data_IF_145018949008
#
_entry.id   IF_145018949008
#
_cell.length_a   1.000
_cell.length_b   1.000
_cell.length_c   1.000
_cell.angle_alpha   90.00
_cell.angle_beta   90.00
_cell.angle_gamma   90.00
#
_symmetry.space_group_name_H-M   'P 1'
#
loop_
_entity.id
_entity.type
_entity.pdbx_description
1 polymer ?
#
# COMPACT_ATOMS: atom_id res chain seq x y z
N UNK A 1 -8.79 10.54 30.67
CA UNK A 1 -8.05 11.20 30.41
C UNK A 1 -7.84 11.64 28.43
N UNK A 2 -8.05 12.61 27.62
CA UNK A 2 -7.68 12.78 26.38
C UNK A 2 -6.13 13.04 26.14
N UNK A 3 -5.32 12.45 25.79
CA UNK A 3 -4.21 12.73 25.47
C UNK A 3 -3.64 13.71 25.04
N UNK A 4 -3.52 14.60 25.36
CA UNK A 4 -3.25 16.07 24.71
C UNK A 4 -2.23 16.20 23.18
N UNK A 5 -3.16 15.96 22.42
CA UNK A 5 -2.62 15.79 21.02
C UNK A 5 -1.22 16.68 20.41
N UNK A 6 -0.27 16.60 20.77
CA UNK A 6 1.11 17.08 20.58
C UNK A 6 0.88 17.76 19.07
N UNK A 7 1.08 18.91 19.23
CA UNK A 7 1.10 19.84 17.65
C UNK A 7 1.97 19.43 16.72
N UNK A 8 1.50 18.69 15.55
CA UNK A 8 2.63 18.39 14.43
C UNK A 8 3.30 19.58 13.95
N UNK A 9 5.02 19.27 13.99
CA UNK A 9 5.92 20.20 13.29
C UNK A 9 5.91 20.46 12.18
N UNK A 10 6.15 21.42 11.19
CA UNK A 10 6.70 21.62 9.90
C UNK A 10 6.29 20.82 8.80
N UNK A 11 7.63 19.74 9.70
CA UNK A 11 8.18 18.91 8.58
C UNK A 11 6.95 17.74 8.79
N UNK A 12 6.64 17.51 9.85
CA UNK A 12 5.73 16.29 9.78
C UNK A 12 4.42 16.53 9.00
N UNK A 13 3.80 18.35 8.86
CA UNK A 13 3.16 18.56 7.95
C UNK A 13 3.46 18.34 6.82
N UNK A 14 4.38 18.50 6.06
CA UNK A 14 4.86 18.20 4.95
C UNK A 14 4.97 16.67 4.81
N UNK A 15 5.06 16.08 5.86
CA UNK A 15 5.07 14.36 4.92
C UNK A 15 4.16 14.37 5.41
N UNK A 16 2.66 14.51 6.13
CA UNK A 16 1.68 14.00 6.11
C UNK A 16 1.25 14.68 4.47
N UNK A 17 1.37 16.09 3.91
CA UNK A 17 0.98 16.45 2.57
C UNK A 17 1.49 15.60 1.71
N UNK A 18 2.92 15.03 1.63
CA UNK A 18 3.65 14.34 0.72
C UNK A 18 2.69 13.11 0.38
N UNK A 19 2.28 11.78 1.52
CA UNK A 19 1.88 11.15 1.61
C UNK A 19 0.63 11.32 0.34
N UNK A 20 -0.88 12.29 1.18
CA UNK A 20 -1.76 12.58 0.25
C UNK A 20 -1.94 13.03 -0.81
N UNK A 21 -0.53 13.72 -1.59
CA UNK A 21 0.00 14.15 -2.79
C UNK A 21 0.56 13.14 -3.28
N UNK A 22 1.07 11.82 -2.66
CA UNK A 22 1.68 10.70 -3.69
C UNK A 22 0.79 9.85 -4.02
N UNK A 23 -0.34 9.81 -2.82
CA UNK A 23 -1.65 8.84 -3.36
C UNK A 23 -2.81 9.47 -4.64
N UNK A 24 -2.76 10.75 -4.40
CA UNK A 24 -2.94 11.57 -5.40
C UNK A 24 -2.42 11.93 -6.68
N UNK A 25 -1.19 11.52 -6.57
CA UNK A 25 0.27 11.83 -7.72
C UNK A 25 0.22 10.97 -8.92
N UNK A 26 -0.75 10.13 -9.32
CA UNK A 26 -1.12 9.32 -10.46
C UNK A 26 -1.83 10.39 -11.31
N UNK A 27 -3.07 11.21 -10.43
CA UNK A 27 -3.68 11.90 -11.37
C UNK A 27 -2.73 12.85 -11.96
N UNK A 28 -2.27 13.85 -11.02
CA UNK A 28 -1.27 14.88 -11.80
C UNK A 28 0.13 14.45 -12.55
N UNK A 29 0.61 13.21 -12.45
CA UNK A 29 1.40 12.76 -13.48
C UNK A 29 0.79 12.68 -14.76
N UNK A 30 -0.32 12.13 -15.05
CA UNK A 30 -1.03 11.68 -15.72
C UNK A 30 -1.40 12.91 -17.23
N UNK A 31 -1.81 14.36 -15.79
CA UNK A 31 -2.27 15.23 -16.74
C UNK A 31 -0.71 15.81 -17.12
N UNK A 32 0.53 15.88 -16.49
CA UNK A 32 1.02 16.42 -16.49
C UNK A 32 1.94 15.78 -18.12
N UNK A 33 2.14 14.51 -18.09
CA UNK A 33 1.89 13.42 -19.24
C UNK A 33 1.27 13.79 -20.27
N UNK A 34 -0.05 13.77 -20.27
CA UNK A 34 -0.99 14.31 -21.51
C UNK A 34 -0.59 15.77 -21.92
N UNK A 35 0.17 16.93 -21.17
CA UNK A 35 0.06 17.95 -21.77
C UNK A 35 1.91 18.11 -22.27
N UNK A 36 2.72 17.30 -21.83
CA UNK A 36 3.77 16.63 -22.58
C UNK A 36 3.86 16.19 -23.75
N UNK A 37 3.32 15.50 -24.12
CA UNK A 37 2.65 14.87 -25.25
C UNK A 37 1.79 15.56 -26.27
N UNK A 38 0.93 16.77 -25.42
CA UNK A 38 0.43 17.78 -26.60
C UNK A 38 0.98 19.12 -26.56
N UNK A 39 2.55 19.35 -26.14
CA UNK A 39 3.19 20.25 -26.06
C UNK A 39 4.08 19.76 -27.27
N UNK A 40 4.85 19.33 -27.44
CA UNK A 40 6.02 18.61 -27.86
C UNK A 40 5.70 17.06 -28.31
N UNK A 41 5.29 16.81 -29.22
CA UNK A 41 4.55 16.03 -30.22
C UNK A 41 6.02 14.84 -30.70
N UNK A 42 7.39 15.79 -30.53
CA UNK A 42 8.46 14.59 -30.53
C UNK A 42 8.53 13.32 -29.37
N UNK A 43 8.15 13.88 -27.82
CA UNK A 43 7.61 13.26 -26.44
C UNK A 43 6.75 12.05 -26.74
N UNK A 44 6.10 12.43 -27.56
CA UNK A 44 4.65 11.33 -27.94
C UNK A 44 5.13 10.12 -27.84
N UNK A 45 6.04 9.78 -29.02
CA UNK A 45 6.61 8.83 -29.11
C UNK A 45 7.52 8.01 -28.22
N UNK A 46 8.22 8.39 -27.04
CA UNK A 46 8.50 7.74 -26.07
C UNK A 46 7.49 7.51 -25.06
N UNK A 47 7.09 8.26 -24.69
CA UNK A 47 5.34 8.32 -23.94
C UNK A 47 4.70 7.21 -23.98
N UNK A 48 4.13 7.43 -25.69
CA UNK A 48 3.44 6.03 -25.85
C UNK A 48 3.83 4.79 -25.76
N UNK A 49 5.32 5.04 -26.28
CA UNK A 49 5.63 3.09 -25.77
C UNK A 49 5.93 3.21 -24.51
N UNK A 50 5.82 3.91 -23.61
CA UNK A 50 6.59 4.13 -22.21
C UNK A 50 5.33 3.36 -21.46
N UNK A 51 3.72 3.84 -21.91
CA UNK A 51 2.44 3.89 -21.87
C UNK A 51 2.23 2.37 -22.33
N UNK A 52 2.26 1.97 -23.58
CA UNK A 52 2.42 0.41 -23.79
C UNK A 52 2.69 -0.28 -23.32
N UNK A 53 4.10 0.02 -22.75
CA UNK A 53 4.89 -0.88 -21.91
C UNK A 53 4.39 -1.34 -20.34
N UNK A 54 3.59 -0.19 -20.00
CA UNK A 54 3.20 -0.44 -18.52
C UNK A 54 1.86 -1.36 -18.37
N UNK A 55 1.18 -1.22 -19.78
CA UNK A 55 -0.20 -1.92 -20.33
C UNK A 55 0.36 -3.29 -20.50
N UNK A 56 1.26 -3.86 -20.85
CA UNK A 56 1.88 -4.64 -21.59
C UNK A 56 3.18 -5.58 -20.88
N UNK A 57 3.57 -4.26 -20.06
CA UNK A 57 4.71 -5.28 -19.92
C UNK A 57 4.93 -5.41 -18.16
N UNK A 58 5.79 -6.23 -18.01
CA UNK A 58 5.95 -6.86 -16.61
C UNK A 58 5.34 -6.30 -15.09
N UNK A 59 4.72 -5.28 -15.39
CA UNK A 59 5.08 -4.65 -13.86
C UNK A 59 3.92 -5.51 -12.80
N UNK A 60 2.65 -6.59 -13.19
CA UNK A 60 2.36 -7.20 -12.30
C UNK A 60 3.83 -8.36 -12.08
N UNK A 61 4.74 -8.57 -13.05
CA UNK A 61 5.50 -10.05 -13.20
C UNK A 61 6.71 -9.00 -11.78
N UNK A 62 6.89 -7.82 -11.58
CA UNK A 62 8.05 -7.05 -11.31
C UNK A 62 7.84 -6.69 -9.70
N UNK A 63 7.29 -7.39 -9.08
CA UNK A 63 6.93 -7.39 -7.49
C UNK A 63 7.20 -8.03 -6.71
N UNK A 64 8.13 -8.91 -7.44
CA UNK A 64 8.96 -9.71 -7.17
C UNK A 64 9.88 -10.82 -7.24
N UNK A 65 10.57 -10.20 -8.17
CA UNK A 65 12.14 -9.97 -8.65
C UNK A 65 13.04 -9.07 -8.38
N UNK A 66 12.68 -7.88 -7.80
CA UNK A 66 13.72 -7.08 -7.07
C UNK A 66 13.82 -7.65 -5.84
N UNK A 67 15.57 -7.13 -5.16
CA UNK A 67 15.80 -7.32 -3.82
C UNK A 67 14.55 -6.82 -2.86
N UNK A 68 14.38 -7.44 -1.62
CA UNK A 68 13.55 -7.19 -0.80
C UNK A 68 14.16 -7.12 0.53
N UNK A 69 14.02 -6.68 1.29
CA UNK A 69 13.21 -4.84 1.47
C UNK A 69 13.82 -3.82 0.48
N UNK A 70 12.67 -3.19 -0.50
CA UNK A 70 13.34 -2.15 -1.35
C UNK A 70 13.84 -0.85 -0.72
N UNK A 71 14.98 -0.03 -1.20
CA UNK A 71 15.33 1.03 -0.37
C UNK A 71 14.29 2.17 -0.02
N UNK A 72 12.91 2.12 -0.72
CA UNK A 72 12.21 3.25 -0.50
C UNK A 72 11.05 2.67 0.65
N UNK A 73 11.18 1.02 1.56
CA UNK A 73 10.25 0.57 2.51
C UNK A 73 11.17 1.20 3.68
N UNK A 74 12.68 1.86 3.80
CA UNK A 74 12.71 2.34 4.72
C UNK A 74 13.15 4.10 4.31
N UNK A 75 12.75 4.23 3.62
CA UNK A 75 13.03 6.02 3.61
C UNK A 75 12.25 6.31 4.82
N UNK A 76 13.23 7.68 5.40
CA UNK A 76 13.08 8.67 6.79
C UNK A 76 11.74 8.76 6.25
N UNK A 77 11.35 9.64 5.52
CA UNK A 77 9.88 10.20 5.28
C UNK A 77 8.81 9.25 6.39
N UNK A 78 8.84 7.75 6.42
CA UNK A 78 8.14 6.90 6.89
C UNK A 78 8.16 7.37 8.18
N UNK A 79 9.16 7.67 8.69
CA UNK A 79 9.37 7.47 10.11
C UNK A 79 8.35 9.21 10.79
N UNK A 80 9.44 9.76 9.82
CA UNK A 80 7.97 11.37 10.15
C UNK A 80 6.99 11.45 10.34
N UNK A 81 6.44 10.97 9.33
CA UNK A 81 5.08 10.06 8.79
C UNK A 81 4.09 9.46 10.35
N UNK A 82 4.90 8.37 10.56
CA UNK A 82 4.68 7.84 11.72
C UNK A 82 4.40 8.68 12.79
N UNK A 83 5.75 9.53 13.47
CA UNK A 83 5.75 10.33 14.31
C UNK A 83 4.17 11.65 14.28
N UNK A 84 3.85 11.89 13.17
CA UNK A 84 3.14 12.56 12.89
C UNK A 84 1.84 11.95 13.83
N UNK A 85 1.49 10.80 13.58
CA UNK A 85 0.12 10.00 13.94
C UNK A 85 0.57 9.58 14.99
N UNK A 86 1.71 9.57 15.78
CA UNK A 86 1.90 8.55 16.95
C UNK A 86 1.61 6.99 16.83
N UNK A 87 1.98 6.16 15.41
CA UNK A 87 1.48 5.06 15.28
C UNK A 87 2.69 3.94 15.61
N UNK A 88 1.88 3.26 16.29
CA UNK A 88 2.68 1.79 16.99
C UNK A 88 2.38 0.81 16.31
N UNK A 89 2.85 -0.71 16.34
CA UNK A 89 2.70 -1.54 15.65
C UNK A 89 2.55 -2.50 16.97
N UNK A 90 1.83 -3.58 16.90
CA UNK A 90 1.48 -4.32 17.92
C UNK A 90 1.60 -6.00 17.92
N UNK A 91 2.58 -6.94 17.75
CA UNK A 91 2.69 -8.32 17.30
C UNK A 91 1.77 -8.95 18.36
N UNK A 92 1.09 -9.73 18.14
CA UNK A 92 -0.04 -10.33 18.99
C UNK A 92 0.79 -12.08 18.74
N UNK A 93 1.57 -12.72 17.43
CA UNK A 93 1.63 -13.70 17.65
C UNK A 93 3.12 -13.92 16.53
N UNK A 94 4.09 -14.99 16.86
CA UNK A 94 4.99 -15.40 15.71
C UNK A 94 4.53 -15.84 14.56
N UNK A 95 5.09 -15.31 13.46
CA UNK A 95 5.07 -15.99 12.18
C UNK A 95 6.34 -16.51 11.77
N UNK A 96 5.91 -17.93 11.17
CA UNK A 96 7.32 -18.39 10.43
C UNK A 96 7.76 -17.82 9.20
N UNK A 97 9.18 -17.77 9.11
CA UNK A 97 9.89 -16.83 8.05
C UNK A 97 9.71 -17.84 6.72
N UNK A 98 9.73 -19.06 6.93
CA UNK A 98 9.27 -20.24 5.94
C UNK A 98 8.34 -20.35 5.43
N UNK A 99 7.11 -19.34 6.01
CA UNK A 99 5.59 -19.77 5.66
C UNK A 99 5.33 -18.33 4.77
N UNK A 100 4.45 -18.38 3.45
CA UNK A 100 3.75 -17.82 3.21
C UNK A 100 2.81 -17.09 3.79
N UNK A 101 2.51 -15.76 3.80
CA UNK A 101 1.41 -15.18 4.56
C UNK A 101 0.85 -14.33 3.86
N UNK A 102 -1.25 -14.08 4.14
CA UNK A 102 -1.71 -13.06 3.68
C UNK A 102 -1.76 -12.29 4.85
N UNK A 103 -1.51 -11.06 5.39
CA UNK A 103 -1.95 -10.00 5.47
C UNK A 103 -3.08 -9.33 5.14
N UNK A 104 -4.68 -9.38 5.93
CA UNK A 104 -5.68 -9.25 6.16
C UNK A 104 -5.95 -8.05 6.47
N UNK A 105 -5.90 -6.72 5.59
CA UNK A 105 -5.94 -5.29 6.71
C UNK A 105 -7.25 -5.14 6.83
N UNK A 106 -7.64 -4.38 8.04
CA UNK A 106 -8.53 -3.22 8.26
C UNK A 106 -8.30 -2.42 9.75
N UNK A 107 -9.89 -1.15 9.53
CA UNK A 107 -10.41 -1.05 8.49
C UNK A 107 -9.61 -0.49 6.74
N UNK A 108 -10.19 -0.25 5.95
CA UNK A 108 -9.31 0.79 4.78
C UNK A 108 -8.83 2.22 5.09
N UNK A 109 -10.03 2.86 5.73
CA UNK A 109 -9.54 4.43 5.59
C UNK A 109 -9.86 5.05 4.65
N UNK A 110 -9.77 6.28 4.41
CA UNK A 110 -9.80 6.69 3.04
C UNK A 110 -8.28 6.65 2.28
N UNK A 111 -7.16 6.46 3.01
CA UNK A 111 -6.16 6.39 2.07
C UNK A 111 -5.63 5.31 2.39
N UNK A 112 -5.78 4.31 3.72
CA UNK A 112 -5.15 3.14 4.10
C UNK A 112 -3.98 3.38 4.81
N UNK A 113 -3.50 4.55 5.40
CA UNK A 113 -2.07 4.87 6.05
C UNK A 113 -1.80 4.10 6.92
N UNK A 114 -2.10 3.30 7.87
CA UNK A 114 -2.04 2.72 8.94
C UNK A 114 -1.27 0.99 7.65
N UNK A 115 -1.64 0.82 6.88
CA UNK A 115 -1.28 -0.17 6.06
C UNK A 115 -0.18 0.14 5.12
N UNK A 116 -0.11 0.96 4.81
CA UNK A 116 1.57 1.63 4.41
C UNK A 116 1.93 1.99 5.38
N UNK A 117 1.94 2.84 5.93
CA UNK A 117 2.97 2.38 7.52
C UNK A 117 3.55 0.88 8.25
N UNK A 118 2.35 0.08 8.20
CA UNK A 118 2.88 -0.80 8.94
C UNK A 118 3.28 -2.16 8.19
N UNK A 119 2.96 -1.87 6.85
CA UNK A 119 3.03 -3.33 5.64
C UNK A 119 3.61 -3.09 4.69
N UNK A 120 3.54 -1.46 4.21
CA UNK A 120 3.86 -1.13 3.23
C UNK A 120 5.50 -0.56 3.21
N UNK A 121 5.49 -0.09 4.31
CA UNK A 121 6.91 0.23 4.76
C UNK A 121 7.58 -0.15 6.22
N UNK A 122 8.85 0.39 6.56
CA UNK A 122 9.69 -0.14 8.04
C UNK A 122 9.31 0.48 8.51
N UNK A 123 8.57 1.94 8.76
CA UNK A 123 8.76 2.60 9.38
C UNK A 123 8.19 2.18 11.29
N UNK A 124 7.34 1.22 10.97
CA UNK A 124 6.98 0.80 12.94
C UNK A 124 7.57 -0.51 13.04
N UNK A 125 8.79 -0.93 12.25
CA UNK A 125 9.84 -2.12 12.51
C UNK A 125 9.19 -3.14 12.07
N UNK A 126 8.41 -3.67 10.84
CA UNK A 126 7.82 -4.61 10.56
C UNK A 126 8.60 -5.57 10.45
N UNK A 127 9.58 -5.39 9.65
CA UNK A 127 11.08 -6.39 9.74
C UNK A 127 11.95 -6.34 11.04
N UNK A 128 11.78 -6.21 12.34
CA UNK A 128 12.16 -6.47 13.65
C UNK A 128 11.09 -7.58 14.21
N UNK A 129 9.51 -7.32 14.20
CA UNK A 129 8.49 -8.22 14.64
C UNK A 129 8.48 -9.40 14.13
N UNK A 130 8.90 -9.38 12.60
CA UNK A 130 8.53 -10.65 11.06
C UNK A 130 9.91 -10.63 10.58
N UNK A 131 10.74 -11.14 11.43
CA UNK A 131 12.44 -11.35 10.62
C UNK A 131 11.74 -12.69 9.70
N UNK A 132 12.52 -12.23 8.42
CA UNK A 132 12.40 -12.94 7.37
C UNK A 132 11.55 -13.33 6.58
N UNK A 133 10.20 -12.67 6.93
CA UNK A 133 9.04 -12.35 6.18
C UNK A 133 8.98 -10.73 4.83
N UNK A 134 8.64 -11.79 4.03
CA UNK A 134 9.30 -10.83 2.93
C UNK A 134 7.27 -9.97 2.23
N UNK A 135 6.90 -8.98 2.81
CA UNK A 135 5.41 -8.36 2.95
C UNK A 135 5.15 -7.65 1.24
N UNK A 136 4.63 -7.87 0.51
CA UNK A 136 4.08 -6.55 -0.45
C UNK A 136 2.31 -5.99 -0.26
N UNK A 137 3.07 -4.97 0.40
CA UNK A 137 1.78 -4.50 0.22
C UNK A 137 0.27 -4.35 -0.72
N UNK A 138 -0.30 -4.87 -0.92
CA UNK A 138 -1.14 -5.11 -2.77
C UNK A 138 -2.05 -3.90 -2.72
N UNK A 139 -2.06 -2.98 -4.10
CA UNK A 139 -3.07 -2.50 -4.35
C UNK A 139 -3.82 -2.05 -6.12
N UNK A 140 -4.84 -1.71 -6.25
CA UNK A 140 -5.31 -1.77 -7.63
C UNK A 140 -4.74 -1.71 -8.48
N UNK A 141 -5.00 -2.92 -9.61
CA UNK A 141 -4.31 -2.97 -10.71
C UNK A 141 -3.85 -2.01 -11.43
N UNK A 142 -4.71 -1.13 -11.80
CA UNK A 142 -5.03 0.16 -12.59
C UNK A 142 -3.76 1.18 -12.26
N UNK A 143 -3.18 1.29 -10.94
CA UNK A 143 -2.01 1.98 -10.46
C UNK A 143 -0.86 1.45 -11.19
N UNK A 144 -0.57 0.13 -11.67
CA UNK A 144 0.56 -0.30 -12.63
C UNK A 144 0.40 -0.18 -13.81
N UNK A 145 -0.68 0.08 -14.69
CA UNK A 145 -0.46 0.60 -15.65
C UNK A 145 -1.04 2.42 -15.88
N UNK A 146 -0.34 2.90 -14.71
CA UNK A 146 -0.47 4.39 -15.12
C UNK A 146 1.45 4.67 -14.95
N UNK A 147 2.00 5.27 -16.11
CA UNK A 147 3.11 5.90 -15.98
C UNK A 147 4.22 6.60 -14.67
N UNK A 148 4.83 6.33 -14.79
CA UNK A 148 5.86 6.76 -13.39
C UNK A 148 5.54 6.67 -12.03
N UNK A 149 4.05 6.53 -12.11
CA UNK A 149 3.27 6.10 -10.76
C UNK A 149 3.64 4.34 -10.48
N UNK A 150 3.20 3.59 -11.52
CA UNK A 150 3.76 1.86 -11.66
C UNK A 150 5.31 2.26 -11.05
N UNK A 151 6.47 2.85 -11.38
CA UNK A 151 7.62 2.62 -10.81
C UNK A 151 7.67 2.71 -9.27
N UNK A 152 7.32 4.51 -9.09
CA UNK A 152 6.93 4.81 -7.69
C UNK A 152 6.39 3.79 -6.62
N UNK A 153 5.21 2.88 -7.35
CA UNK A 153 5.08 2.07 -6.13
C UNK A 153 5.56 0.80 -6.39
N UNK A 154 6.26 0.59 -7.53
CA UNK A 154 7.23 -0.90 -7.31
C UNK A 154 8.57 -0.67 -6.76
N UNK A 155 8.87 0.68 -6.45
CA UNK A 155 10.27 1.15 -5.64
C UNK A 155 9.84 1.21 -3.93
N UNK A 156 8.37 0.63 -3.34
CA UNK A 156 7.93 1.08 -2.25
C UNK A 156 7.65 -0.53 -2.22
N UNK A 157 7.78 -1.41 -2.99
CA UNK A 157 7.81 -2.95 -2.79
C UNK A 157 6.66 -3.11 -3.33
N UNK A 158 5.49 -2.49 -3.54
CA UNK A 158 3.72 -2.87 -3.72
C UNK A 158 3.79 -3.52 -4.96
N UNK A 159 3.09 -4.59 -4.76
CA UNK A 159 2.18 -5.04 -5.90
C UNK A 159 0.60 -4.88 -6.10
N UNK A 160 0.27 -5.02 -7.39
CA UNK A 160 -1.03 -5.37 -7.55
C UNK A 160 -2.09 -6.66 -7.07
N UNK A 161 -3.54 -6.01 -6.53
CA UNK A 161 -4.44 -7.15 -6.10
C UNK A 161 -4.72 -8.15 -7.15
N UNK A 162 -4.24 -8.58 -8.04
CA UNK A 162 -5.00 -9.31 -9.15
C UNK A 162 -4.46 -10.95 -8.90
N UNK A 163 -5.30 -11.65 -8.80
CA UNK A 163 -5.48 -13.33 -8.53
C UNK A 163 -3.88 -13.80 -8.37
N UNK A 164 -3.49 -13.12 -10.07
CA UNK A 164 -2.44 -13.95 -10.76
C UNK A 164 -1.14 -12.99 -10.13
N UNK A 165 -0.97 -11.84 -9.47
CA UNK A 165 0.21 -11.48 -8.67
C UNK A 165 0.09 -11.98 -7.26
N UNK A 166 -0.98 -12.20 -6.38
CA UNK A 166 -0.87 -12.79 -5.66
C UNK A 166 -0.55 -14.27 -5.44
N UNK A 167 -1.03 -14.97 -6.25
CA UNK A 167 -0.46 -16.93 -6.61
C UNK A 167 1.41 -16.35 -6.61
N UNK A 168 1.54 -15.32 -7.77
CA UNK A 168 2.90 -15.32 -7.63
C UNK A 168 3.86 -15.10 -6.91
N UNK A 169 3.55 -14.14 -5.81
CA UNK A 169 4.30 -13.76 -4.70
C UNK A 169 4.21 -14.47 -3.80
N UNK A 170 2.71 -15.33 -4.02
CA UNK A 170 2.93 -16.27 -2.51
C UNK A 170 3.18 -17.95 -2.79
N UNK A 171 3.79 -18.17 -4.37
CA UNK A 171 4.52 -19.39 -4.67
C UNK A 171 5.87 -19.18 -4.45
N UNK A 172 5.96 -18.20 -4.67
CA UNK A 172 8.13 -17.21 -4.29
C UNK A 172 8.01 -17.35 -2.82
N UNK A 173 7.50 -17.93 -1.78
CA UNK A 173 7.52 -17.63 -0.74
C UNK A 173 7.16 -16.10 -0.35
N UNK A 174 6.81 -15.32 -0.94
CA UNK A 174 6.62 -13.82 0.06
C UNK A 174 5.58 -13.53 0.46
N UNK A 175 4.81 -13.16 1.44
CA UNK A 175 3.75 -12.88 1.86
C UNK A 175 3.16 -11.73 1.51
N UNK A 176 1.99 -11.34 1.42
CA UNK A 176 1.19 -10.10 0.59
C UNK A 176 0.20 -9.73 1.91
N UNK A 177 -0.02 -8.36 1.31
CA UNK A 177 -1.08 -7.43 2.37
C UNK A 177 -2.39 -7.19 1.55
N UNK A 178 -3.16 -7.39 1.66
CA UNK A 178 -3.96 -7.24 1.41
C UNK A 178 -5.94 -5.82 2.41
N UNK A 179 -5.55 -5.18 1.87
CA UNK A 179 -7.02 -4.38 2.41
C UNK A 179 -8.07 -4.58 1.76
N UNK A 180 -8.98 -5.64 2.71
CA UNK A 180 -10.23 -6.89 2.29
C UNK A 180 -11.21 -5.88 1.72
N UNK A 181 -11.65 -4.70 2.92
CA UNK A 181 -12.30 -4.09 2.42
C UNK A 181 -12.75 -3.21 0.86
N UNK A 182 -10.96 -3.05 0.49
CA UNK A 182 -11.12 -2.45 -0.64
C UNK A 182 -11.47 -0.64 -0.41
N UNK A 183 -11.64 -0.18 -1.90
CA UNK A 183 -12.66 0.85 -2.11
C UNK A 183 -14.17 1.29 -1.47
N UNK A 184 -14.66 0.11 -1.50
CA UNK A 184 -16.76 -0.08 -0.75
C UNK A 184 -16.04 0.30 0.40
N UNK A 185 -14.72 -0.03 1.50
CA UNK A 185 -15.05 0.35 2.77
C UNK A 185 -13.94 1.56 3.38
N UNK A 186 -13.95 2.43 2.38
CA UNK A 186 -13.11 3.62 1.91
C UNK A 186 -14.75 4.37 2.16
N UNK A 187 -15.60 4.53 1.63
CA UNK A 187 -16.85 4.93 1.34
C UNK A 187 -17.82 5.12 2.69
N UNK A 188 -17.56 3.97 3.88
CA UNK A 188 -17.87 4.30 5.21
C UNK A 188 -16.77 4.72 6.33
N UNK A 189 -15.80 5.39 5.89
CA UNK A 189 -14.28 5.44 6.98
C UNK A 189 -15.33 7.17 7.29
N UNK A 190 -15.60 6.90 8.44
CA UNK A 190 -15.86 8.52 9.28
C UNK A 190 -14.94 8.18 10.74
N UNK A 191 -14.75 9.44 11.22
CA UNK A 191 -13.93 9.28 12.74
C UNK A 191 -15.39 8.41 13.78
N UNK A 192 -14.68 8.31 14.37
CA UNK A 192 -15.48 6.86 15.79
C UNK A 192 -15.99 5.96 15.09
N UNK A 193 -16.03 5.31 13.79
CA UNK A 193 -16.88 4.38 13.31
C UNK A 193 -16.12 3.83 12.89
N UNK A 194 -16.59 2.19 12.65
CA UNK A 194 -15.54 1.22 11.92
C UNK A 194 -16.40 0.19 11.47
N UNK A 195 -16.73 0.71 10.10
CA UNK A 195 -17.50 -0.46 9.82
C UNK A 195 -16.92 -1.39 8.23
N UNK A 196 -17.03 -2.52 8.49
CA UNK A 196 -16.18 -3.22 7.39
C UNK A 196 -17.03 -3.66 6.56
N UNK A 197 -16.46 -4.14 5.42
CA UNK A 197 -16.98 -4.68 4.42
C UNK A 197 -15.86 -6.00 4.07
N UNK A 198 -16.57 -7.11 5.24
CA UNK A 198 -16.08 -8.55 4.92
C UNK A 198 -16.64 -9.67 4.29
N UNK A 199 -18.27 -9.72 4.39
CA UNK A 199 -19.01 -10.70 4.47
C UNK A 199 -19.29 -11.41 2.99
N UNK A 200 -19.03 -10.87 2.10
CA UNK A 200 -18.83 -11.33 0.78
C UNK A 200 -16.97 -10.83 -0.12
N UNK A 201 -16.21 -10.93 0.80
CA UNK A 201 -14.64 -10.59 0.46
C UNK A 201 -14.23 -12.09 0.81
N UNK A 202 -14.19 -13.09 -0.07
CA UNK A 202 -13.52 -14.78 0.29
C UNK A 202 -12.74 -14.86 -0.69
N UNK A 203 -12.28 -13.70 -1.41
CA UNK A 203 -10.91 -13.92 -2.54
C UNK A 203 -10.04 -14.19 -1.65
N UNK A 204 -9.28 -13.59 -0.82
CA UNK A 204 -8.09 -13.62 0.16
C UNK A 204 -8.04 -15.25 1.00
N UNK A 205 -9.29 -15.53 1.26
CA UNK A 205 -9.20 -16.95 2.01
C UNK A 205 -9.20 -17.98 0.56
N UNK A 206 -9.74 -17.88 -0.33
CA UNK A 206 -9.50 -18.93 -1.68
C UNK A 206 -8.13 -18.61 -1.71
N UNK A 207 -7.37 -17.56 -1.86
CA UNK A 207 -6.03 -17.71 -1.67
C UNK A 207 -5.08 -18.38 -1.22
N UNK A 208 -5.52 -18.18 0.06
CA UNK A 208 -4.60 -18.92 1.24
C UNK A 208 -5.00 -20.38 1.21
N UNK A 209 -6.12 -21.12 0.40
CA UNK A 209 -6.39 -22.67 0.30
C UNK A 209 -5.82 -22.87 -0.81
N UNK A 210 -5.58 -21.87 -1.97
CA UNK A 210 -4.81 -22.46 -3.25
C UNK A 210 -3.33 -22.56 -2.91
N UNK A 211 -2.98 -22.02 -1.88
CA UNK A 211 -1.14 -22.00 -2.08
C UNK A 211 -0.76 -22.19 -0.82
N UNK A 212 -2.04 -22.17 0.43
CA UNK A 212 -1.31 -23.29 1.83
C UNK A 212 -0.45 -21.72 2.37
N UNK A 213 -0.84 -20.53 2.23
CA UNK A 213 -0.43 -19.15 2.78
C UNK A 213 -1.25 -19.34 4.00
N UNK A 214 -0.84 -18.86 5.32
CA UNK A 214 -1.15 -18.44 6.41
C UNK A 214 -2.25 -17.04 6.42
N UNK A 215 -3.20 -16.96 7.16
CA UNK A 215 -4.20 -15.42 6.88
C UNK A 215 -3.58 -15.15 8.42
N UNK A 216 -3.40 -13.99 8.48
CA UNK A 216 -2.95 -13.06 9.11
C UNK A 216 -3.63 -11.66 9.68
N UNK A 217 -4.64 -12.04 10.12
CA UNK A 217 -5.31 -10.47 10.79
C UNK A 217 -5.10 -9.76 11.32
N UNK A 218 -5.09 -8.20 10.44
CA UNK A 218 -4.44 -7.27 11.14
C UNK A 218 -5.24 -6.05 10.93
N UNK A 219 -5.47 -5.26 12.31
CA UNK A 219 -6.52 -4.35 12.35
C UNK A 219 -5.98 -2.82 13.11
N UNK A 220 -6.01 -1.96 12.40
CA UNK A 220 -6.03 -0.64 12.71
C UNK A 220 -7.03 0.13 13.38
N UNK A 221 -6.35 0.41 14.86
CA UNK A 221 -7.40 1.34 15.91
C UNK A 221 -6.53 2.78 15.22
N UNK A 222 -7.80 3.86 15.02
CA UNK A 222 -7.74 5.40 15.08
C UNK A 222 -7.32 5.55 12.87
N UNK A 223 -7.27 4.67 12.58
CA UNK A 223 -7.46 4.78 10.93
C UNK A 223 -8.46 5.63 10.12
N UNK A 224 -9.96 5.26 10.54
CA UNK A 224 -10.86 6.39 10.29
C UNK A 224 -10.77 7.46 10.50
N UNK A 225 -9.79 8.02 12.00
CA UNK A 225 -10.02 9.23 12.42
C UNK A 225 -8.81 10.28 11.75
N UNK A 226 -8.08 9.51 10.44
CA UNK A 226 -7.15 9.95 10.02
C UNK A 226 -7.48 11.26 9.49
N UNK A 227 -8.87 11.33 8.86
CA UNK A 227 -9.72 12.46 7.90
C UNK A 227 -10.83 13.03 8.24
N UNK A 228 -10.92 14.60 8.43
CA UNK A 228 -12.73 14.59 8.10
C UNK A 228 -13.80 14.03 7.29
N UNK A 229 -14.52 13.70 7.32
CA UNK A 229 -15.65 13.37 6.10
C UNK A 229 -16.60 14.35 6.54
N UNK A 230 -17.06 14.73 5.37
CA UNK A 230 -18.54 15.54 5.34
C UNK A 230 -19.54 14.96 5.01
N UNK A 231 -19.74 13.99 6.25
CA UNK A 231 -21.50 13.87 6.32
C UNK A 231 -22.09 13.81 8.14
#
# INVERSE_FOLDING_TARGET
MAAQLREPTFVQRLAALYFILSWTFGSVLLALFYLLVRAWHWTAVPLLTYAWYTQRGPASKTSGQGTFPTPLRRWRMWEVLRDYFGAEMHRTAELSPSDAHIFGYHPHGILSQGAVLGLGSDALGFSDLFPGVQVHLLTLAVNFMLPFFREYLLAHGHGDVSRDSCLRLLRRGHSIAIVIGGGAESLYARPGRHELVLRRRQGFVKLALDTGASLVPVYCFGENNTFVTAN
#
